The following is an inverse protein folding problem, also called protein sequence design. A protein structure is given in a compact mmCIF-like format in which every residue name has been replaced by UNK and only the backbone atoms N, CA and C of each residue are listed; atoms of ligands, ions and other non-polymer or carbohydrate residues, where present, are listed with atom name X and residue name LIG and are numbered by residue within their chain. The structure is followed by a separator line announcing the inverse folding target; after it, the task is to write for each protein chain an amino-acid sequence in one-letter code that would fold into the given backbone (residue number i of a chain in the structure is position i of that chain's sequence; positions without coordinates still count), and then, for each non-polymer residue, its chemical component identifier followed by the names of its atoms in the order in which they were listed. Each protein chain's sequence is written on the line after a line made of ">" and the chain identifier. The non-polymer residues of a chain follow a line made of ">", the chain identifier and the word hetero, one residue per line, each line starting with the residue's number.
data_IF_843789314761
#
_entry.id   IF_843789314761
#
_cell.length_a   1.000
_cell.length_b   1.000
_cell.length_c   1.000
_cell.angle_alpha   90.00
_cell.angle_beta   90.00
_cell.angle_gamma   90.00
#
_symmetry.space_group_name_H-M   'P 1'
#
loop_
_entity.id
_entity.type
_entity.pdbx_description
1 polymer ?
#
# COMPACT_ATOMS: atom_id res chain seq x y z
N UNK A 1 30.93 -19.93 -21.35
CA UNK A 1 30.02 -21.15 -20.68
C UNK A 1 30.28 -21.24 -19.74
N UNK A 2 29.39 -20.76 -18.62
CA UNK A 2 29.99 -21.53 -17.06
C UNK A 2 28.43 -21.10 -16.11
N UNK A 3 27.73 -22.07 -16.14
CA UNK A 3 26.36 -22.42 -15.43
C UNK A 3 26.04 -21.39 -14.69
N UNK A 4 25.12 -20.47 -14.55
CA UNK A 4 23.98 -19.86 -13.36
C UNK A 4 23.24 -20.68 -12.91
N UNK A 5 23.77 -21.54 -11.73
CA UNK A 5 22.57 -22.72 -11.46
C UNK A 5 21.25 -21.85 -10.18
N UNK A 6 20.28 -21.75 -10.73
CA UNK A 6 19.40 -21.24 -9.88
C UNK A 6 19.19 -21.69 -8.65
N UNK A 7 19.79 -20.70 -7.67
CA UNK A 7 19.22 -21.06 -6.50
C UNK A 7 17.38 -20.92 -5.82
N UNK A 8 17.26 -22.02 -5.57
CA UNK A 8 16.31 -21.97 -4.97
C UNK A 8 16.02 -21.58 -3.48
N UNK A 9 15.44 -20.15 -3.26
CA UNK A 9 15.31 -19.89 -1.95
C UNK A 9 14.41 -20.69 -1.02
N UNK A 10 15.15 -22.08 -0.42
CA UNK A 10 14.88 -22.71 0.63
C UNK A 10 14.35 -21.75 1.82
N UNK A 11 12.70 -21.91 1.75
CA UNK A 11 11.83 -21.34 2.99
C UNK A 11 12.60 -22.29 4.14
N UNK A 12 13.61 -21.95 4.57
CA UNK A 12 14.31 -22.56 5.76
C UNK A 12 14.76 -21.78 6.97
N UNK A 13 13.95 -21.29 7.79
CA UNK A 13 14.20 -21.02 9.26
C UNK A 13 15.46 -20.47 9.46
N UNK A 14 15.29 -18.83 9.26
CA UNK A 14 16.57 -18.14 10.06
C UNK A 14 15.70 -17.01 10.65
N UNK A 15 15.51 -17.96 12.12
CA UNK A 15 14.76 -17.14 12.75
C UNK A 15 15.34 -16.05 13.65
N UNK A 16 15.69 -14.59 12.47
CA UNK A 16 16.45 -13.73 12.93
C UNK A 16 15.20 -12.69 13.78
N UNK A 17 15.61 -11.76 13.91
CA UNK A 17 14.57 -11.19 14.91
C UNK A 17 13.28 -10.55 14.39
N UNK A 18 12.27 -11.12 13.92
CA UNK A 18 10.97 -10.92 13.84
C UNK A 18 10.23 -9.60 13.88
N UNK A 19 9.75 -8.49 13.60
CA UNK A 19 9.25 -7.94 14.22
C UNK A 19 7.68 -8.22 14.49
N UNK A 20 7.36 -7.67 15.32
CA UNK A 20 6.10 -7.99 15.74
C UNK A 20 5.27 -6.60 15.25
N UNK A 21 3.86 -7.55 14.66
CA UNK A 21 3.17 -6.00 14.04
C UNK A 21 1.53 -5.99 14.54
N UNK A 22 1.05 -5.13 14.65
CA UNK A 22 -0.41 -4.90 15.30
C UNK A 22 -0.75 -3.88 14.24
N UNK A 23 -1.82 -4.37 13.60
CA UNK A 23 -2.34 -3.53 12.71
C UNK A 23 -3.90 -3.35 12.87
N UNK A 24 -3.94 -1.50 12.95
CA UNK A 24 -5.29 -1.05 13.62
C UNK A 24 -5.92 -0.75 12.47
N UNK A 25 -7.29 -1.21 12.51
CA UNK A 25 -7.96 -1.43 10.86
C UNK A 25 -9.59 -1.31 11.06
N UNK A 26 -10.50 -1.25 9.90
CA UNK A 26 -11.33 -1.40 9.61
C UNK A 26 -11.49 -2.19 8.15
N UNK A 27 -12.19 -3.09 7.70
CA UNK A 27 -12.20 -3.69 6.49
C UNK A 27 -13.19 -3.32 5.73
N UNK A 28 -13.95 -2.17 6.07
CA UNK A 28 -14.36 -1.09 5.21
C UNK A 28 -13.82 -0.18 4.27
N UNK A 29 -12.92 0.18 5.38
CA UNK A 29 -11.89 1.31 4.86
C UNK A 29 -11.10 0.79 3.61
N UNK A 30 -10.82 1.48 2.51
CA UNK A 30 -10.22 1.22 1.57
C UNK A 30 -8.53 1.90 1.48
N UNK A 31 -8.61 2.64 2.74
CA UNK A 31 -7.07 3.29 3.03
C UNK A 31 -6.57 1.70 3.44
N UNK A 32 -7.41 1.52 4.69
CA UNK A 32 -6.58 0.23 5.37
C UNK A 32 -6.38 -1.06 4.54
N UNK A 33 -6.66 -1.37 3.38
CA UNK A 33 -6.94 -2.45 2.66
C UNK A 33 -5.27 -2.41 2.41
N UNK A 34 -4.71 -1.26 1.40
CA UNK A 34 -3.84 -1.01 1.54
C UNK A 34 -2.30 -1.74 2.49
N UNK A 35 -2.66 -1.40 3.75
CA UNK A 35 -1.82 -2.22 4.60
C UNK A 35 -1.98 -3.62 5.07
N UNK A 36 -3.04 -4.19 4.54
CA UNK A 36 -3.60 -5.78 4.30
C UNK A 36 -2.73 -6.34 3.29
N UNK A 37 -3.12 -5.69 2.05
CA UNK A 37 -2.80 -6.54 0.99
C UNK A 37 -1.26 -6.34 1.07
N UNK A 38 -0.68 -5.49 1.75
CA UNK A 38 1.10 -5.71 1.92
C UNK A 38 1.83 -6.71 2.93
N UNK A 39 0.73 -6.53 3.85
CA UNK A 39 1.40 -7.64 4.90
C UNK A 39 0.59 -9.39 4.02
N UNK A 40 -0.10 -9.46 3.59
CA UNK A 40 -0.64 -10.71 2.80
C UNK A 40 0.09 -11.15 1.51
N UNK A 41 0.58 -10.03 0.70
CA UNK A 41 1.76 -10.11 -0.30
C UNK A 41 3.29 -10.46 0.28
N UNK A 42 3.41 -9.90 1.68
CA UNK A 42 4.78 -10.12 1.98
C UNK A 42 4.36 -11.31 2.89
N UNK A 43 3.70 -12.07 3.21
CA UNK A 43 3.38 -13.39 4.05
C UNK A 43 4.16 -12.59 5.74
N UNK A 44 3.55 -11.49 5.90
CA UNK A 44 3.79 -10.93 7.53
C UNK A 44 2.90 -11.58 8.51
N UNK A 45 3.20 -11.64 9.15
CA UNK A 45 2.45 -12.10 10.64
C UNK A 45 2.17 -10.28 11.37
N UNK A 46 0.56 -10.46 11.70
CA UNK A 46 0.31 -9.33 12.58
C UNK A 46 -0.71 -9.47 12.97
N UNK A 47 -0.99 -8.76 14.57
CA UNK A 47 -2.05 -8.67 15.50
C UNK A 47 -3.17 -7.78 14.37
N UNK A 48 -4.52 -8.55 14.72
CA UNK A 48 -5.59 -7.05 13.93
C UNK A 48 -6.15 -6.70 15.17
N UNK A 49 -6.54 -5.58 15.24
CA UNK A 49 -7.37 -4.78 16.20
C UNK A 49 -8.30 -3.73 14.99
N UNK A 50 -9.44 -4.05 15.28
CA UNK A 50 -10.89 -3.22 14.41
C UNK A 50 -10.90 -1.99 15.47
N UNK A 51 -11.11 -1.14 14.75
CA UNK A 51 -11.70 0.06 14.69
C UNK A 51 -12.67 0.55 14.48
N UNK A 52 -13.95 0.88 15.00
CA UNK A 52 -15.29 1.10 14.70
C UNK A 52 -15.40 2.73 14.27
N UNK A 53 -15.51 2.14 12.53
CA UNK A 53 -15.56 3.72 12.15
C UNK A 53 -16.82 4.56 12.37
N UNK A 54 -17.95 4.08 12.55
CA UNK A 54 -19.37 4.26 12.25
C UNK A 54 -19.20 5.25 14.28
N UNK A 55 -18.71 5.29 15.03
CA UNK A 55 -18.87 5.59 16.12
C UNK A 55 -17.98 6.85 16.58
N UNK A 56 -17.59 7.51 17.24
CA UNK A 56 -16.22 8.28 17.86
C UNK A 56 -15.45 7.70 18.57
N UNK A 57 -13.97 7.95 17.86
CA UNK A 57 -12.88 6.86 18.43
C UNK A 57 -12.66 7.16 19.79
N UNK A 58 -12.41 5.47 20.40
CA UNK A 58 -12.37 5.82 21.46
C UNK A 58 -10.52 6.28 22.30
N UNK A 59 -10.42 6.96 23.31
CA UNK A 59 -9.12 7.61 24.01
C UNK A 59 -7.84 6.76 23.53
N UNK A 60 -8.19 5.59 24.23
CA UNK A 60 -6.99 4.60 23.99
C UNK A 60 -6.60 4.79 22.42
N UNK A 61 -7.06 5.17 20.93
CA UNK A 61 -6.90 5.25 20.17
C UNK A 61 -6.11 5.72 19.64
N UNK A 62 -7.21 7.43 20.00
CA UNK A 62 -6.55 8.27 20.30
C UNK A 62 -4.86 8.69 20.93
N UNK A 63 -4.77 8.01 21.92
CA UNK A 63 -3.65 7.94 22.18
C UNK A 63 -2.12 7.51 21.23
N UNK A 64 -2.67 6.58 20.32
CA UNK A 64 -2.28 5.69 19.27
C UNK A 64 -1.87 6.52 18.38
N UNK A 65 -3.46 6.96 17.94
CA UNK A 65 -2.83 7.70 16.53
C UNK A 65 -4.21 9.02 16.71
N UNK A 66 -3.70 10.46 16.62
CA UNK A 66 -4.43 11.50 17.28
C UNK A 66 -5.29 12.29 16.52
N UNK A 67 -5.69 11.60 15.30
CA UNK A 67 -5.73 11.81 13.97
C UNK A 67 -7.56 10.91 14.11
N UNK A 68 -7.30 10.03 14.71
CA UNK A 68 -8.56 8.68 15.07
C UNK A 68 -8.62 8.10 13.32
N UNK A 69 -7.89 7.86 12.25
CA UNK A 69 -7.60 7.34 11.38
C UNK A 69 -6.68 6.17 10.81
N UNK A 70 -7.60 5.32 10.22
CA UNK A 70 -7.16 3.91 10.30
C UNK A 70 -6.50 3.93 8.37
N UNK A 71 -5.35 3.23 8.19
CA UNK A 71 -5.00 2.03 8.78
C UNK A 71 -4.28 2.74 9.94
N UNK A 72 -3.14 2.35 10.84
CA UNK A 72 -1.96 2.49 11.24
C UNK A 72 -1.51 1.23 11.97
N UNK A 73 -0.09 0.90 12.08
CA UNK A 73 0.76 -0.32 12.45
C UNK A 73 1.17 0.22 13.94
N UNK A 74 1.35 -0.63 14.75
CA UNK A 74 2.88 -0.78 16.15
C UNK A 74 3.25 -1.43 15.75
N UNK A 75 4.54 -1.38 15.40
CA UNK A 75 5.77 -1.78 15.29
C UNK A 75 7.31 -2.19 16.13
N UNK A 76 7.51 -3.45 16.47
CA UNK A 76 8.16 -3.94 17.54
C UNK A 76 9.18 -4.43 16.95
N UNK A 77 10.25 -4.43 17.25
CA UNK A 77 11.66 -5.68 17.04
C UNK A 77 12.53 -5.61 17.84
N UNK A 78 12.04 -7.08 18.55
CA UNK A 78 12.73 -7.43 19.90
C UNK A 78 14.21 -6.67 19.87
N UNK A 79 14.46 -6.31 21.13
CA UNK A 79 15.83 -5.80 21.37
C UNK A 79 16.61 -4.71 20.29
N UNK A 80 15.72 -4.27 19.33
CA UNK A 80 15.73 -3.01 18.89
C UNK A 80 15.09 -1.60 18.73
N UNK A 81 13.85 -1.81 18.55
CA UNK A 81 12.96 -0.86 19.13
C UNK A 81 11.78 -1.23 19.74
N UNK A 82 11.34 -0.44 20.74
CA UNK A 82 10.56 -1.21 21.90
C UNK A 82 8.64 -0.73 20.87
N UNK A 83 8.58 0.15 20.12
CA UNK A 83 7.44 0.17 19.68
C UNK A 83 7.88 1.85 19.05
N UNK A 84 6.79 1.33 18.16
CA UNK A 84 7.00 2.78 16.72
C UNK A 84 5.97 2.60 16.16
N UNK A 85 4.94 4.13 15.83
CA UNK A 85 3.85 4.09 15.33
C UNK A 85 3.76 4.52 13.99
N UNK A 86 3.07 3.83 13.10
CA UNK A 86 3.26 4.45 11.55
C UNK A 86 1.78 4.45 11.03
N UNK A 87 1.38 5.56 10.73
CA UNK A 87 0.19 6.31 10.47
C UNK A 87 0.40 6.63 8.98
N UNK A 88 -1.03 7.04 8.41
CA UNK A 88 -0.81 6.93 6.73
C UNK A 88 -0.71 5.25 6.00
N UNK A 89 -1.47 5.36 5.36
CA UNK A 89 -1.87 3.95 4.36
C UNK A 89 -0.93 4.02 3.47
N UNK A 90 -0.28 4.88 2.56
CA UNK A 90 0.70 5.27 1.60
C UNK A 90 2.14 4.67 2.40
N UNK A 91 1.98 5.35 3.41
CA UNK A 91 3.76 5.30 4.22
C UNK A 91 3.61 4.33 5.03
N UNK A 92 2.58 3.75 5.57
CA UNK A 92 2.22 2.04 5.81
C UNK A 92 2.90 1.44 5.23
N UNK A 93 2.27 1.25 3.75
CA UNK A 93 2.41 0.04 2.72
C UNK A 93 3.85 0.58 2.25
N UNK A 94 4.34 1.53 2.25
CA UNK A 94 5.49 1.80 1.84
C UNK A 94 6.70 1.26 2.89
N UNK A 95 6.72 1.66 4.39
CA UNK A 95 7.22 1.08 5.07
C UNK A 95 7.06 -0.70 5.29
N UNK A 96 6.60 -1.23 4.98
CA UNK A 96 6.43 -2.63 4.94
C UNK A 96 6.96 -3.50 3.73
N UNK A 97 6.94 -2.82 2.34
CA UNK A 97 7.48 -3.23 1.24
C UNK A 97 8.90 -2.81 1.60
N UNK A 98 9.24 -1.62 2.37
CA UNK A 98 11.21 -1.67 2.53
C UNK A 98 11.51 -2.23 3.49
N UNK A 99 10.69 -2.77 4.57
CA UNK A 99 11.54 -3.52 6.04
C UNK A 99 11.75 -5.09 5.54
N UNK A 100 11.61 -5.75 4.08
CA UNK A 100 12.27 -6.32 3.87
C UNK A 100 12.43 -6.53 2.35
N UNK A 101 13.03 -7.36 1.32
CA UNK A 101 13.38 -7.56 0.13
C UNK A 101 11.92 -8.05 -0.23
N UNK A 102 11.13 -7.60 -1.32
CA UNK A 102 9.91 -7.79 -1.95
C UNK A 102 9.85 -7.41 -3.25
N UNK A 103 8.61 -7.90 -3.56
CA UNK A 103 8.46 -7.87 -5.51
C UNK A 103 7.49 -6.84 -5.35
N UNK A 104 7.05 -6.21 -4.44
CA UNK A 104 6.31 -4.90 -3.73
C UNK A 104 6.98 -3.64 -4.31
N UNK A 105 8.05 -3.22 -3.67
CA UNK A 105 8.98 -2.63 -3.79
C UNK A 105 9.87 -2.93 -3.75
N UNK A 106 11.04 -3.40 -5.01
CA UNK A 106 12.53 -3.57 -5.09
C UNK A 106 13.78 -2.59 -4.31
N UNK A 107 14.18 -2.74 -3.78
CA UNK A 107 15.09 -2.38 -2.68
C UNK A 107 15.84 -1.27 -4.49
N UNK A 108 16.50 -0.08 -3.70
CA UNK A 108 17.27 0.80 -4.80
C UNK A 108 18.36 0.17 -4.68
N UNK A 109 19.04 -0.63 -4.08
CA UNK A 109 20.47 -1.72 -4.30
C UNK A 109 20.69 -3.07 -5.00
N UNK A 110 19.12 -3.59 -5.41
CA UNK A 110 18.63 -4.71 -5.82
C UNK A 110 19.35 -4.41 -7.46
N UNK A 111 19.55 -3.31 -8.10
CA UNK A 111 20.14 -3.56 -9.70
C UNK A 111 20.02 -2.13 -9.80
N UNK A 112 20.92 -1.84 -11.13
CA UNK A 112 21.37 -0.05 -11.56
C UNK A 112 19.56 0.49 -11.95
N UNK A 113 18.83 -0.49 -12.31
CA UNK A 113 17.29 0.08 -12.60
C UNK A 113 16.27 0.41 -11.57
N UNK A 114 16.52 -0.30 -10.58
CA UNK A 114 15.49 -0.41 -9.30
C UNK A 114 15.51 1.08 -8.74
N UNK A 115 16.30 2.15 -8.68
CA UNK A 115 16.38 3.47 -8.35
C UNK A 115 15.41 4.09 -8.95
N UNK A 116 15.84 3.78 -10.55
CA UNK A 116 14.92 4.62 -11.29
C UNK A 116 12.93 4.08 -11.19
N UNK A 117 13.16 2.62 -10.89
CA UNK A 117 11.93 2.19 -11.21
C UNK A 117 11.19 2.86 -9.93
N UNK A 118 11.83 2.91 -8.63
CA UNK A 118 11.00 3.15 -7.27
C UNK A 118 10.77 4.66 -7.55
N UNK A 119 11.53 5.67 -7.92
CA UNK A 119 10.82 7.14 -8.86
C UNK A 119 9.85 7.07 -9.59
N UNK A 120 9.38 6.60 -10.86
CA UNK A 120 8.34 6.09 -11.63
C UNK A 120 7.10 5.70 -10.70
N UNK A 121 7.60 4.71 -10.12
CA UNK A 121 6.00 4.43 -8.97
C UNK A 121 5.67 5.47 -8.01
N UNK A 122 6.83 5.93 -7.38
CA UNK A 122 6.21 7.02 -6.49
C UNK A 122 5.61 8.07 -7.48
N UNK A 123 6.30 8.57 -8.73
CA UNK A 123 5.67 9.16 -9.43
C UNK A 123 4.24 8.89 -9.73
N UNK A 124 3.72 7.75 -10.02
CA UNK A 124 2.23 7.41 -10.54
C UNK A 124 1.64 7.04 -9.54
N UNK A 125 2.16 6.45 -8.16
CA UNK A 125 1.36 6.95 -7.19
C UNK A 125 0.65 8.16 -6.15
N UNK A 126 1.61 9.53 -6.49
CA UNK A 126 1.51 10.37 -6.53
C UNK A 126 0.55 11.17 -7.55
N UNK A 127 0.63 10.64 -8.32
CA UNK A 127 -0.22 11.09 -9.66
C UNK A 127 -1.59 10.40 -8.90
N UNK A 128 -1.83 9.17 -9.40
CA UNK A 128 -2.74 8.98 -8.69
C UNK A 128 -3.53 9.90 -7.31
N UNK A 129 -3.04 9.84 -6.78
CA UNK A 129 -3.60 10.30 -5.40
C UNK A 129 -4.05 11.62 -5.33
N UNK A 130 -2.95 12.92 -6.00
CA UNK A 130 -3.21 14.19 -6.19
C UNK A 130 -4.24 14.61 -7.37
N UNK A 131 -4.67 13.80 -8.42
CA UNK A 131 -4.88 13.64 -9.36
C UNK A 131 -6.65 13.56 -9.54
N UNK A 132 -6.88 11.80 -9.54
CA UNK A 132 -7.83 11.26 -9.33
C UNK A 132 -8.38 10.51 -7.89
N UNK A 133 -7.77 10.35 -7.22
CA UNK A 133 -8.68 9.39 -5.61
C UNK A 133 -9.10 10.63 -5.20
N UNK A 134 -8.82 12.01 -5.20
CA UNK A 134 -9.86 12.94 -4.43
C UNK A 134 -10.52 12.86 -4.63
N UNK A 135 -10.97 12.52 -6.38
CA UNK A 135 -12.74 12.89 -6.31
C UNK A 135 -13.36 11.69 -6.25
N UNK A 136 -12.82 9.98 -6.09
CA UNK A 136 -13.53 9.24 -5.85
C UNK A 136 -14.82 9.34 -4.86
N UNK A 137 -14.54 9.73 -3.83
CA UNK A 137 -15.31 9.74 -2.35
C UNK A 137 -16.26 10.68 -2.35
N UNK A 138 -15.97 12.32 -3.03
CA UNK A 138 -16.90 13.19 -3.47
C UNK A 138 -17.98 12.39 -4.52
N UNK A 139 -17.65 11.70 -6.00
CA UNK A 139 -18.43 11.04 -6.87
C UNK A 139 -18.88 9.87 -6.49
N UNK A 140 -18.97 9.01 -5.29
CA UNK A 140 -19.51 8.14 -4.71
C UNK A 140 -20.98 8.54 -3.88
N UNK A 141 -20.89 10.00 -3.22
CA UNK A 141 -21.86 10.67 -2.60
C UNK A 141 -22.84 11.21 -3.60
N UNK A 142 -22.31 11.91 -4.45
CA UNK A 142 -23.48 12.17 -5.35
C UNK A 142 -23.99 11.91 -6.21
N UNK A 143 -25.05 12.77 -7.00
CA UNK A 143 -26.59 11.92 -7.49
C UNK A 143 -26.44 13.30 -8.54
N UNK A 144 -27.04 12.47 -9.80
CA UNK A 144 -27.69 13.54 -10.76
C UNK A 144 -26.25 14.37 -11.56
N UNK A 145 -26.62 15.17 -12.23
CA UNK A 145 -25.99 16.43 -12.72
C UNK A 145 -24.32 16.16 -12.45
N UNK A 146 -24.45 16.56 -10.67
CA UNK A 146 -22.82 16.40 -9.94
C UNK A 146 -22.06 15.30 -9.81
N UNK A 147 -22.86 14.31 -10.36
CA UNK A 147 -22.40 13.03 -10.73
C UNK A 147 -21.19 13.00 -11.55
N UNK A 148 -21.94 13.03 -12.79
CA UNK A 148 -21.83 12.80 -14.19
C UNK A 148 -20.78 13.77 -14.01
N UNK A 149 -20.54 15.06 -14.08
CA UNK A 149 -19.55 16.06 -13.84
C UNK A 149 -18.44 15.26 -13.11
N UNK A 150 -18.50 14.50 -12.30
CA UNK A 150 -17.42 14.23 -11.25
C UNK A 150 -16.87 13.07 -12.04
N UNK A 151 -17.30 12.13 -12.55
CA UNK A 151 -16.94 10.98 -13.20
C UNK A 151 -16.10 11.63 -14.82
N UNK A 152 -17.22 12.41 -15.18
CA UNK A 152 -15.85 13.58 -16.59
C UNK A 152 -15.01 14.04 -15.60
N UNK A 153 -14.99 14.35 -14.81
CA UNK A 153 -13.51 15.29 -14.58
C UNK A 153 -12.19 13.60 -14.24
N UNK A 154 -13.06 12.89 -13.36
CA UNK A 154 -12.21 11.75 -13.11
C UNK A 154 -11.55 10.70 -14.11
N UNK A 155 -12.05 10.38 -15.64
CA UNK A 155 -12.03 9.99 -16.19
C UNK A 155 -11.08 10.94 -17.44
N UNK A 156 -11.24 12.25 -17.72
CA UNK A 156 -10.24 13.10 -18.02
C UNK A 156 -8.96 13.20 -17.20
N UNK A 157 -9.12 12.77 -15.94
CA UNK A 157 -7.74 13.06 -15.01
C UNK A 157 -7.44 11.87 -15.69
N UNK A 158 -7.82 10.61 -15.43
CA UNK A 158 -7.43 9.59 -15.79
C UNK A 158 -6.70 9.09 -17.28
N UNK A 159 -7.03 9.60 -18.10
CA UNK A 159 -7.20 9.50 -19.47
C UNK A 159 -5.53 10.60 -20.15
N UNK A 160 -5.55 11.76 -18.84
CA UNK A 160 -4.58 12.80 -19.12
C UNK A 160 -3.51 12.16 -18.12
N UNK A 161 -3.54 11.86 -16.87
CA UNK A 161 -2.24 12.33 -16.29
C UNK A 161 -2.08 10.45 -15.92
N UNK A 162 -2.67 9.60 -16.08
CA UNK A 162 -2.71 7.90 -15.48
C UNK A 162 -2.15 7.75 -16.73
N UNK A 163 -3.26 7.34 -17.53
CA UNK A 163 -2.91 6.58 -18.82
C UNK A 163 -1.27 6.39 -19.52
N UNK A 164 -0.86 7.96 -19.63
CA UNK A 164 1.05 7.95 -20.31
C UNK A 164 1.92 7.48 -19.02
N UNK A 165 1.32 7.16 -18.06
CA UNK A 165 2.22 6.57 -17.02
C UNK A 165 2.32 4.97 -16.97
N UNK A 166 1.12 4.21 -17.69
CA UNK A 166 0.87 3.08 -17.86
C UNK A 166 1.82 2.90 -19.10
N UNK A 167 2.25 2.89 -20.05
CA UNK A 167 2.93 2.81 -21.41
C UNK A 167 3.57 1.57 -21.44
N UNK A 168 4.12 1.14 -20.53
CA UNK A 168 5.19 -0.08 -20.10
C UNK A 168 4.42 -0.80 -19.14
N UNK A 169 3.34 -0.89 -18.88
CA UNK A 169 2.43 -1.64 -17.96
C UNK A 169 2.27 -3.14 -18.55
N UNK A 170 2.58 -4.44 -17.70
CA UNK A 170 1.92 -5.82 -18.06
C UNK A 170 0.81 -5.61 -17.53
N UNK A 171 0.54 -7.05 -16.90
CA UNK A 171 -0.51 -7.32 -16.06
C UNK A 171 -0.42 -6.14 -14.95
N UNK A 172 0.55 -5.76 -13.96
CA UNK A 172 0.75 -4.94 -13.15
C UNK A 172 1.96 -3.85 -13.58
N UNK A 173 2.20 -2.83 -12.97
CA UNK A 173 2.77 -1.29 -13.19
C UNK A 173 4.00 -1.71 -13.22
N UNK A 174 4.98 -0.70 -14.34
CA UNK A 174 6.40 -1.28 -14.73
C UNK A 174 6.60 -2.49 -15.49
N UNK A 175 5.61 -3.10 -15.99
CA UNK A 175 5.78 -4.46 -16.81
C UNK A 175 6.18 -5.35 -15.69
N UNK A 176 5.56 -5.72 -14.32
CA UNK A 176 5.93 -7.03 -13.57
C UNK A 176 4.42 -7.81 -13.90
N UNK A 177 5.44 -9.04 -13.59
CA UNK A 177 4.23 -10.28 -13.73
C UNK A 177 3.57 -10.72 -12.09
N UNK A 178 3.42 -9.90 -11.10
CA UNK A 178 3.49 -9.38 -9.86
C UNK A 178 2.77 -8.25 -9.28
N UNK A 179 1.59 -7.80 -8.04
CA UNK A 179 1.53 -6.63 -7.97
C UNK A 179 3.06 -6.11 -7.51
N UNK A 180 3.04 -4.85 -7.43
CA UNK A 180 3.71 -3.67 -7.26
C UNK A 180 3.10 -3.01 -6.05
N UNK A 181 3.92 -1.71 -5.49
CA UNK A 181 3.25 -1.32 -4.75
C UNK A 181 2.08 -0.12 -5.24
N UNK A 182 2.50 0.16 -6.57
CA UNK A 182 1.41 1.27 -7.14
C UNK A 182 0.05 0.25 -7.17
N UNK A 183 -0.26 -1.10 -7.14
CA UNK A 183 -1.38 -1.51 -7.04
C UNK A 183 -1.58 -1.59 -5.60
N UNK A 184 -0.69 -1.64 -4.51
CA UNK A 184 -1.59 -1.40 -3.44
C UNK A 184 -2.87 0.10 -3.39
N UNK A 185 -1.25 0.88 -3.38
CA UNK A 185 -2.05 1.95 -4.07
C UNK A 185 -3.03 2.56 -4.25
N UNK A 186 -3.31 2.03 -5.57
CA UNK A 186 -4.54 2.45 -6.06
C UNK A 186 -5.79 1.34 -6.33
N UNK A 187 -5.52 0.42 -5.26
CA UNK A 187 -6.62 -0.59 -5.43
C UNK A 187 -8.21 0.08 -4.58
N UNK A 188 -9.17 -0.03 -5.31
CA UNK A 188 -10.50 0.13 -5.07
C UNK A 188 -11.08 -1.02 -4.62
N UNK A 189 -11.37 -1.60 -3.13
CA UNK A 189 -12.17 -2.44 -2.71
C UNK A 189 -11.69 -3.63 -3.53
N UNK A 190 -11.10 -4.99 -2.96
CA UNK A 190 -10.94 -5.93 -3.62
C UNK A 190 -12.50 -6.44 -2.55
N UNK A 191 -13.51 -6.35 -3.02
CA UNK A 191 -14.68 -7.10 -2.40
C UNK A 191 -14.52 -8.81 -2.89
N UNK A 192 -13.52 -9.20 -2.13
CA UNK A 192 -13.82 -11.05 -2.11
C UNK A 192 -13.42 -11.05 -0.53
N UNK A 193 -14.99 -11.43 0.11
CA UNK A 193 -15.44 -12.20 0.88
C UNK A 193 -15.44 -13.24 1.08
#
# INVERSE_FOLDING_TARGET
>A
MASYTNGESNHGDSKGIQPKITLYTNHLCPFAHRAHITLEELGLDFDEVIIDLDKPREQWYLDINPRGLVPSIKYTVPGLYDEEIITESSIVAQFLADARPSHLLPSSLHDPFSPLFRARLAFFVDTWNTKVQGNLYPMMKAEGEEKEKLANETVAAIEKEIEPLLANAGPFFGGKDKPTLAEVCFTVDRMDH
#
